data_IF_517177571788
#
_entry.id   IF_517177571788
#
_cell.length_a   1.000
_cell.length_b   1.000
_cell.length_c   1.000
_cell.angle_alpha   90.00
_cell.angle_beta   90.00
_cell.angle_gamma   90.00
#
_symmetry.space_group_name_H-M   'P 1'
#
loop_
_entity.id
_entity.type
_entity.pdbx_description
1 polymer ?
#
# COMPACT_ATOMS: atom_id res chain seq x y z
N UNK A 1 45.53 4.03 -34.45
CA UNK A 1 44.47 4.11 -34.36
C UNK A 1 44.15 3.34 -32.95
N UNK A 2 43.30 4.28 -32.08
CA UNK A 2 43.44 4.15 -30.57
C UNK A 2 42.27 3.05 -30.53
N UNK A 3 42.44 1.37 -29.49
CA UNK A 3 41.17 0.39 -29.30
C UNK A 3 40.16 2.00 -28.62
N UNK A 4 38.72 1.37 -28.84
CA UNK A 4 37.98 2.01 -27.72
C UNK A 4 37.83 0.47 -26.96
N UNK A 5 38.54 0.82 -25.83
CA UNK A 5 38.22 0.56 -24.41
C UNK A 5 36.23 0.39 -24.17
N UNK A 6 35.64 -0.93 -24.34
CA UNK A 6 34.59 -1.46 -24.20
C UNK A 6 34.52 -1.03 -22.24
N UNK A 7 33.89 -0.19 -22.43
CA UNK A 7 33.72 -0.05 -20.75
C UNK A 7 32.73 -1.20 -20.54
N UNK A 8 33.40 -2.35 -19.96
CA UNK A 8 32.46 -3.15 -19.16
C UNK A 8 32.04 -2.62 -17.77
N UNK A 9 30.31 -2.37 -18.06
CA UNK A 9 29.58 -1.88 -16.80
C UNK A 9 29.74 -3.59 -15.49
N UNK A 10 29.89 -3.04 -14.37
CA UNK A 10 29.92 -3.68 -13.52
C UNK A 10 28.64 -4.38 -13.12
N UNK A 11 28.81 -5.98 -13.01
CA UNK A 11 27.61 -6.75 -13.07
C UNK A 11 27.13 -6.85 -11.27
N UNK A 12 26.61 -5.75 -11.61
CA UNK A 12 25.56 -5.83 -10.19
C UNK A 12 24.35 -6.68 -10.29
N UNK A 13 24.13 -7.90 -10.26
CA UNK A 13 22.75 -8.64 -10.78
C UNK A 13 21.39 -8.21 -10.61
N UNK A 14 21.19 -6.60 -11.54
CA UNK A 14 19.72 -6.33 -10.97
C UNK A 14 18.73 -7.61 -11.63
N UNK A 15 18.25 -8.33 -10.52
CA UNK A 15 17.61 -9.37 -10.66
C UNK A 15 16.68 -9.21 -11.77
N UNK A 16 16.80 -9.45 -12.99
CA UNK A 16 16.13 -9.05 -14.46
C UNK A 16 14.47 -9.86 -13.63
N UNK A 17 13.35 -9.14 -14.00
CA UNK A 17 12.24 -9.84 -14.11
C UNK A 17 12.08 -9.92 -15.60
N UNK A 18 11.32 -11.35 -14.91
CA UNK A 18 10.62 -11.82 -16.64
C UNK A 18 9.32 -11.03 -16.53
N UNK A 19 8.88 -11.48 -18.09
CA UNK A 19 8.08 -10.28 -18.12
C UNK A 19 6.49 -10.72 -17.64
N UNK A 20 6.11 -11.61 -17.67
CA UNK A 20 4.79 -11.61 -16.94
C UNK A 20 5.21 -11.42 -15.37
N UNK A 21 5.87 -11.29 -14.92
CA UNK A 21 6.52 -10.84 -13.42
C UNK A 21 6.63 -8.86 -13.69
N UNK A 22 7.17 -8.57 -14.53
CA UNK A 22 7.50 -7.13 -15.03
C UNK A 22 6.10 -6.28 -15.12
N UNK A 23 5.00 -6.99 -15.73
CA UNK A 23 3.45 -7.31 -16.36
C UNK A 23 2.96 -6.71 -14.92
N UNK A 24 2.51 -7.97 -13.94
CA UNK A 24 2.47 -8.12 -12.57
C UNK A 24 2.54 -6.54 -11.92
N UNK A 25 4.03 -6.65 -11.48
CA UNK A 25 4.06 -5.43 -10.75
C UNK A 25 4.13 -4.05 -11.42
N UNK A 26 4.39 -3.78 -12.89
CA UNK A 26 3.56 -2.46 -13.35
C UNK A 26 2.24 -2.33 -13.33
N UNK A 27 1.33 -3.79 -13.44
CA UNK A 27 0.13 -3.34 -13.98
C UNK A 27 -0.80 -4.04 -13.14
N UNK A 28 -0.67 -5.48 -12.68
CA UNK A 28 -1.15 -6.40 -12.29
C UNK A 28 -1.44 -5.74 -10.60
N UNK A 29 -0.49 -5.14 -10.36
CA UNK A 29 0.13 -5.22 -8.76
C UNK A 29 -1.00 -4.08 -8.40
N UNK A 30 -0.75 -3.03 -8.85
CA UNK A 30 -1.63 -2.24 -8.54
C UNK A 30 -3.12 -1.48 -8.86
N UNK A 31 -3.39 -2.78 -9.83
CA UNK A 31 -4.92 -2.58 -9.74
C UNK A 31 -5.30 -3.77 -8.95
N UNK A 32 -4.98 -4.65 -8.77
CA UNK A 32 -5.57 -5.63 -7.68
C UNK A 32 -5.21 -4.75 -6.74
N UNK A 33 -4.10 -4.22 -5.81
CA UNK A 33 -4.15 -3.27 -4.62
C UNK A 33 -5.09 -2.60 -4.50
N UNK A 34 -5.88 -1.89 -5.49
CA UNK A 34 -6.57 -0.65 -5.87
C UNK A 34 -8.08 -1.12 -5.25
N UNK A 35 -8.18 -2.55 -5.59
CA UNK A 35 -9.95 -3.17 -5.35
C UNK A 35 -9.88 -3.05 -4.09
N UNK A 36 -9.35 -3.28 -3.22
CA UNK A 36 -9.48 -3.17 -1.45
C UNK A 36 -9.73 -1.79 -1.80
N UNK A 37 -8.96 -0.61 -2.19
CA UNK A 37 -9.71 0.80 -1.72
C UNK A 37 -11.12 1.30 -2.65
N UNK A 38 -11.69 0.29 -3.73
CA UNK A 38 -12.57 0.37 -4.10
C UNK A 38 -13.76 -0.27 -3.12
N UNK A 39 -13.67 -1.58 -2.53
CA UNK A 39 -14.03 -2.64 -1.63
C UNK A 39 -14.45 -1.23 -0.54
N UNK A 40 -12.99 -0.66 0.22
CA UNK A 40 -13.60 -0.08 1.39
C UNK A 40 -14.05 1.11 0.98
N UNK A 41 -14.24 1.86 0.66
CA UNK A 41 -14.52 3.12 0.07
C UNK A 41 -16.30 2.78 -0.11
N UNK A 42 -16.25 1.75 -0.39
CA UNK A 42 -17.98 1.70 -1.03
C UNK A 42 -18.77 1.34 0.48
N UNK A 43 -17.98 -0.11 0.85
CA UNK A 43 -18.03 -0.22 2.28
C UNK A 43 -18.81 1.05 3.09
N UNK A 44 -17.76 2.10 3.38
CA UNK A 44 -17.74 3.22 4.03
C UNK A 44 -19.11 3.83 3.73
N UNK A 45 -19.34 3.79 2.40
CA UNK A 45 -20.20 5.11 1.74
C UNK A 45 -21.43 4.14 2.71
N UNK A 46 -21.74 3.12 2.12
CA UNK A 46 -23.28 2.32 2.50
C UNK A 46 -23.58 2.00 4.24
N UNK A 47 -22.29 1.52 4.64
CA UNK A 47 -22.19 1.36 6.39
C UNK A 47 -22.02 2.15 7.05
N UNK A 48 -21.98 3.43 6.74
CA UNK A 48 -22.06 4.76 7.35
C UNK A 48 -22.67 5.68 7.19
N UNK A 49 -23.03 5.49 6.03
CA UNK A 49 -23.59 7.07 5.52
C UNK A 49 -25.00 6.02 4.85
N UNK A 50 -25.37 4.81 4.64
CA UNK A 50 -26.64 4.19 3.75
C UNK A 50 -26.43 4.80 2.13
N UNK A 51 -25.49 5.34 1.23
CA UNK A 51 -25.48 5.59 0.37
C UNK A 51 -24.18 5.47 -0.21
N UNK A 52 -24.54 5.01 -1.79
CA UNK A 52 -23.13 5.00 -2.34
C UNK A 52 -22.40 6.10 -3.15
N UNK A 53 -21.77 6.75 -3.45
CA UNK A 53 -21.36 7.80 -4.59
C UNK A 53 -20.11 7.01 -4.94
N UNK A 54 -20.05 7.56 -6.01
CA UNK A 54 -18.94 7.46 -7.31
C UNK A 54 -17.41 8.23 -6.76
N UNK A 55 -17.64 9.30 -6.05
CA UNK A 55 -16.91 10.40 -5.86
C UNK A 55 -15.60 10.03 -5.36
N UNK A 56 -15.95 9.35 -3.87
CA UNK A 56 -15.15 8.90 -3.31
C UNK A 56 -14.54 7.53 -3.31
N UNK A 57 -15.28 6.98 -4.22
CA UNK A 57 -14.51 5.30 -4.90
C UNK A 57 -13.54 5.84 -5.84
N UNK A 58 -13.73 6.08 -6.57
CA UNK A 58 -12.74 7.14 -7.77
C UNK A 58 -11.56 7.61 -7.76
N UNK A 59 -11.95 8.89 -6.56
CA UNK A 59 -11.00 9.23 -5.36
C UNK A 59 -9.73 8.45 -4.66
N UNK A 60 -10.32 7.24 -4.23
CA UNK A 60 -9.08 6.22 -3.71
C UNK A 60 -8.44 5.26 -4.81
N UNK A 61 -9.47 4.80 -5.45
CA UNK A 61 -8.92 3.48 -6.44
C UNK A 61 -7.64 4.39 -6.96
N UNK A 62 -8.09 5.17 -7.81
CA UNK A 62 -7.27 6.05 -8.40
C UNK A 62 -5.82 6.91 -7.87
N UNK A 63 -6.43 6.92 -6.39
CA UNK A 63 -5.34 7.32 -5.82
C UNK A 63 -4.44 6.47 -5.23
N UNK A 64 -4.68 5.16 -5.23
CA UNK A 64 -3.98 4.24 -5.02
C UNK A 64 -3.31 3.37 -6.05
N UNK A 65 -3.83 3.05 -7.47
CA UNK A 65 -3.60 2.97 -8.44
C UNK A 65 -2.37 4.00 -8.72
N UNK A 66 -2.28 5.00 -9.10
CA UNK A 66 -1.03 6.39 -8.90
C UNK A 66 0.00 6.04 -7.99
N UNK A 67 -0.36 6.16 -6.64
CA UNK A 67 0.71 5.83 -5.47
C UNK A 67 1.48 4.85 -6.09
N UNK A 68 0.74 3.75 -5.93
CA UNK A 68 1.56 2.20 -5.93
C UNK A 68 2.11 2.14 -7.31
N UNK A 69 1.66 2.09 -8.59
CA UNK A 69 2.04 2.20 -9.69
C UNK A 69 3.10 3.06 -10.06
N UNK A 70 3.12 4.23 -9.46
CA UNK A 70 4.18 5.18 -9.50
C UNK A 70 5.33 4.60 -8.53
N UNK A 71 5.51 4.27 -7.71
CA UNK A 71 6.42 3.54 -6.77
C UNK A 71 6.76 2.54 -7.42
N UNK A 72 6.24 1.47 -8.01
CA UNK A 72 6.59 0.54 -8.93
C UNK A 72 7.22 0.71 -10.05
N UNK A 73 6.69 1.97 -10.85
CA UNK A 73 7.13 1.89 -11.64
C UNK A 73 8.37 2.76 -11.77
N UNK A 74 8.76 3.25 -10.49
CA UNK A 74 10.55 3.92 -10.38
C UNK A 74 11.32 2.99 -9.76
N UNK A 75 10.82 2.08 -8.96
CA UNK A 75 11.73 1.08 -8.49
C UNK A 75 12.43 0.84 -10.02
N UNK A 76 11.02 -0.03 -11.07
CA UNK A 76 11.89 -0.50 -12.20
C UNK A 76 12.36 0.09 -13.44
N UNK A 77 12.89 1.54 -13.09
CA UNK A 77 13.91 2.29 -14.03
C UNK A 77 15.01 1.59 -14.37
N UNK A 78 16.11 0.95 -13.85
CA UNK A 78 17.13 0.21 -14.41
C UNK A 78 16.43 -0.97 -15.40
N UNK A 79 15.11 -1.73 -15.27
CA UNK A 79 14.87 -2.64 -16.25
C UNK A 79 14.15 -1.80 -17.59
N UNK A 80 13.40 -0.39 -17.29
CA UNK A 80 13.44 0.46 -18.46
C UNK A 80 15.01 0.82 -19.11
N UNK A 81 15.99 0.95 -18.56
CA UNK A 81 17.32 1.59 -19.30
C UNK A 81 17.83 0.33 -19.88
N UNK A 82 17.89 -0.39 -19.44
CA UNK A 82 18.23 -1.53 -19.92
C UNK A 82 17.12 -2.03 -21.18
N UNK A 83 15.68 -2.45 -21.32
CA UNK A 83 14.46 -2.79 -22.20
C UNK A 83 15.07 -1.50 -23.37
N UNK A 84 15.15 -0.48 -23.54
CA UNK A 84 15.95 0.66 -23.97
C UNK A 84 17.04 -0.05 -25.06
N UNK A 85 17.89 -0.38 -24.03
CA UNK A 85 19.37 -0.24 -24.39
C UNK A 85 19.77 -1.68 -25.89
N UNK A 86 18.66 -2.80 -25.50
CA UNK A 86 18.57 -3.93 -26.02
C UNK A 86 17.33 -4.03 -27.15
N UNK A 87 16.49 -2.79 -27.28
CA UNK A 87 15.81 -2.80 -28.02
C UNK A 87 14.04 -4.25 -27.98
N UNK A 88 13.81 -4.28 -26.45
CA UNK A 88 13.12 -5.46 -26.23
C UNK A 88 11.56 -4.37 -26.11
N UNK A 89 11.28 -4.50 -27.02
CA UNK A 89 9.92 -4.01 -27.51
C UNK A 89 8.77 -4.95 -26.65
N UNK A 90 8.63 -5.90 -26.18
CA UNK A 90 7.85 -6.47 -24.96
C UNK A 90 7.96 -5.91 -24.15
N UNK A 91 9.02 -5.98 -23.11
CA UNK A 91 9.30 -5.09 -21.98
C UNK A 91 8.96 -3.28 -21.99
N UNK A 92 9.35 -2.49 -23.26
CA UNK A 92 8.80 -1.35 -23.77
C UNK A 92 7.36 -0.88 -23.35
N UNK A 93 6.68 -2.09 -24.76
CA UNK A 93 5.25 -1.86 -24.38
C UNK A 93 4.69 -2.31 -23.44
N UNK A 94 5.20 -3.03 -21.87
CA UNK A 94 4.55 -3.24 -20.63
C UNK A 94 4.49 -1.76 -20.19
N UNK A 95 6.07 -1.21 -19.75
CA UNK A 95 5.97 0.32 -19.31
C UNK A 95 5.07 1.14 -20.00
N UNK A 96 4.79 1.43 -21.57
CA UNK A 96 4.17 2.18 -22.25
C UNK A 96 2.27 1.71 -21.84
N UNK A 97 1.75 0.59 -21.46
CA UNK A 97 0.62 0.51 -20.73
C UNK A 97 0.39 0.87 -19.20
N UNK A 98 1.31 0.51 -18.77
CA UNK A 98 1.63 1.52 -17.04
C UNK A 98 1.89 2.63 -17.04
N UNK A 99 2.63 3.52 -17.69
CA UNK A 99 2.18 5.01 -18.26
C UNK A 99 1.07 5.29 -18.37
N UNK A 100 0.12 4.66 -19.40
CA UNK A 100 -1.31 5.05 -20.11
C UNK A 100 -1.99 4.70 -18.98
N UNK A 101 -1.88 3.45 -18.00
CA UNK A 101 -3.23 3.54 -16.79
C UNK A 101 -2.15 3.93 -15.71
N UNK A 102 -1.14 5.05 -15.43
CA UNK A 102 -1.43 6.19 -14.74
C UNK A 102 -1.57 7.37 -14.89
N UNK A 103 -1.47 7.77 -16.47
CA UNK A 103 -2.25 8.70 -16.85
C UNK A 103 -3.49 9.27 -16.83
N UNK A 104 -4.41 7.68 -17.12
CA UNK A 104 -5.74 7.94 -17.63
C UNK A 104 -6.32 7.98 -15.66
N UNK A 105 -5.52 7.47 -15.10
CA UNK A 105 -6.11 7.37 -13.22
C UNK A 105 -5.76 9.11 -12.59
N UNK A 106 -4.52 9.36 -13.43
CA UNK A 106 -4.64 10.98 -12.99
C UNK A 106 -5.61 11.90 -13.90
N UNK A 107 -5.91 11.19 -15.06
CA UNK A 107 -7.47 12.66 -15.23
C UNK A 107 -8.24 11.79 -14.91
N UNK A 108 -8.87 11.36 -14.42
CA UNK A 108 -9.86 10.44 -13.74
C UNK A 108 -9.85 11.25 -12.33
N UNK A 109 -8.71 11.37 -11.71
CA UNK A 109 -8.37 11.68 -10.29
C UNK A 109 -8.82 13.19 -10.19
N UNK A 110 -8.21 13.81 -11.17
CA UNK A 110 -8.45 15.56 -11.74
C UNK A 110 -9.84 15.83 -11.75
N UNK A 111 -10.73 15.04 -12.36
CA UNK A 111 -11.87 15.28 -12.58
C UNK A 111 -12.46 15.00 -11.95
N UNK A 112 -12.62 14.06 -10.99
CA UNK A 112 -13.73 13.52 -9.63
C UNK A 112 -13.26 14.56 -8.53
N UNK A 113 -12.01 14.89 -8.30
CA UNK A 113 -11.90 16.10 -7.38
C UNK A 113 -12.68 17.70 -8.12
N UNK A 114 -12.32 17.49 -9.53
CA UNK A 114 -13.21 19.14 -9.82
C UNK A 114 -14.97 19.26 -9.50
N UNK A 115 -15.30 17.90 -9.17
CA UNK A 115 -16.57 17.48 -9.17
C UNK A 115 -16.79 17.38 -7.56
N UNK A 116 -16.11 17.55 -7.04
CA UNK A 116 -15.74 17.46 -5.71
C UNK A 116 -16.11 18.94 -4.49
N UNK A 117 -16.22 19.07 -3.02
CA UNK A 117 -16.09 20.34 -2.41
C UNK A 117 -14.12 20.22 -2.29
N UNK A 118 -13.96 21.52 -2.44
CA UNK A 118 -12.70 21.87 -2.55
C UNK A 118 -11.50 21.05 -0.97
N UNK A 119 -12.54 20.97 0.03
CA UNK A 119 -11.74 20.28 0.74
C UNK A 119 -11.55 18.77 0.60
N UNK A 120 -12.25 18.09 0.25
CA UNK A 120 -12.05 16.87 -0.17
C UNK A 120 -10.39 17.10 -1.16
N UNK A 121 -10.49 17.95 -2.09
CA UNK A 121 -9.48 18.06 -2.21
C UNK A 121 -7.70 18.08 -1.80
N UNK A 122 -8.10 19.25 -0.74
CA UNK A 122 -7.14 19.16 0.62
C UNK A 122 -6.66 18.52 1.42
N UNK A 123 -8.00 17.08 1.59
CA UNK A 123 -7.86 16.00 2.43
C UNK A 123 -6.98 15.05 1.53
N UNK A 124 -7.44 14.82 0.30
CA UNK A 124 -6.97 13.61 -0.73
C UNK A 124 -5.42 13.88 -0.84
N UNK A 125 -5.20 15.74 -0.57
CA UNK A 125 -3.58 15.73 -1.34
C UNK A 125 -2.82 15.27 0.16
N UNK A 126 -3.23 15.60 1.70
CA UNK A 126 -2.56 15.69 2.49
C UNK A 126 -2.03 13.83 2.50
N UNK A 127 -3.09 12.97 2.26
CA UNK A 127 -2.94 11.44 1.92
C UNK A 127 -2.08 11.22 0.85
N UNK A 128 -1.98 11.60 -0.21
CA UNK A 128 -1.82 11.37 -1.53
C UNK A 128 0.26 11.74 -1.60
N UNK A 129 0.11 13.27 -1.10
CA UNK A 129 1.74 13.74 -1.61
C UNK A 129 2.48 12.44 -0.87
N UNK A 130 2.51 12.68 0.66
CA UNK A 130 3.40 11.47 1.35
C UNK A 130 3.89 9.99 0.62
N UNK A 131 2.56 9.72 -0.30
CA UNK A 131 2.51 8.31 -1.08
C UNK A 131 3.21 8.43 -1.88
N UNK A 132 2.84 9.85 -2.77
CA UNK A 132 4.06 10.22 -3.79
C UNK A 132 5.48 10.42 -3.80
N UNK A 133 5.71 11.24 -2.49
CA UNK A 133 7.33 11.13 -2.60
C UNK A 133 7.61 10.28 -1.26
N UNK A 134 7.03 8.91 -1.46
CA UNK A 134 7.82 7.89 -0.74
C UNK A 134 9.07 7.34 -0.42
N UNK A 135 9.14 7.64 -1.93
CA UNK A 135 11.01 7.25 -2.18
C UNK A 135 11.59 8.03 -2.38
N UNK A 136 11.15 8.92 -2.51
CA UNK A 136 12.00 10.52 -2.70
C UNK A 136 12.97 11.40 -1.90
N UNK A 137 14.50 11.42 -1.59
CA UNK A 137 14.85 12.09 -0.64
C UNK A 137 14.41 13.66 -0.68
N UNK A 138 13.57 13.97 0.73
CA UNK A 138 13.29 15.18 0.79
C UNK A 138 14.34 16.04 1.24
N UNK A 139 15.16 15.94 2.32
CA UNK A 139 16.41 16.47 2.90
C UNK A 139 17.34 15.72 3.00
N UNK A 140 18.49 16.60 2.34
CA UNK A 140 19.67 16.29 2.93
C UNK A 140 20.44 16.76 4.19
N UNK A 141 21.03 16.23 5.42
CA UNK A 141 21.75 16.63 6.32
C UNK A 141 23.11 16.59 6.09
N UNK A 142 23.80 17.49 6.75
CA UNK A 142 25.36 16.80 6.50
C UNK A 142 25.27 16.18 7.88
N UNK A 143 25.61 15.05 7.96
CA UNK A 143 26.03 14.50 9.28
C UNK A 143 27.28 14.78 9.65
N UNK A 144 27.54 16.08 10.31
CA UNK A 144 29.33 16.11 11.10
C UNK A 144 29.64 15.11 11.43
N UNK A 145 29.55 13.88 11.52
CA UNK A 145 30.47 12.72 12.18
C UNK A 145 31.01 12.15 11.60
N UNK A 146 32.71 12.64 11.96
CA UNK A 146 33.69 11.82 11.50
C UNK A 146 33.69 9.88 11.94
N UNK A 147 33.35 9.70 10.81
CA UNK A 147 33.10 7.64 10.55
C UNK A 147 34.95 7.14 10.70
N UNK A 148 34.94 6.52 12.07
CA UNK A 148 36.20 5.62 11.62
C UNK A 148 36.36 4.96 10.91
N UNK A 149 37.55 4.66 10.20
CA UNK A 149 37.52 3.47 8.84
C UNK A 149 37.96 2.59 8.74
N UNK A 150 37.08 1.50 9.63
CA UNK A 150 37.57 0.04 9.99
C UNK A 150 36.47 -0.60 10.12
N UNK A 151 35.33 -0.49 9.13
CA UNK A 151 34.25 -2.14 9.53
C UNK A 151 33.37 -1.37 8.38
N UNK A 152 33.19 -0.73 7.10
CA UNK A 152 32.50 -0.44 5.95
C UNK A 152 32.94 -0.82 4.85
N UNK A 153 32.75 -2.07 3.92
CA UNK A 153 33.88 -2.57 2.82
C UNK A 153 32.82 -3.04 1.86
N UNK A 154 31.48 -3.25 2.02
CA UNK A 154 30.44 -3.82 1.65
C UNK A 154 28.95 -3.03 1.37
N UNK A 155 29.02 -1.92 1.64
CA UNK A 155 27.79 -1.15 1.11
C UNK A 155 27.94 -0.51 -0.15
N UNK A 156 26.47 -1.08 -1.04
CA UNK A 156 26.77 -0.21 -2.32
C UNK A 156 26.68 0.86 -2.30
N UNK A 157 26.91 1.66 -3.05
CA UNK A 157 27.13 3.29 -3.01
C UNK A 157 25.62 4.03 -3.01
N UNK A 158 25.07 4.53 -1.46
CA UNK A 158 24.60 5.79 -1.77
C UNK A 158 25.63 6.95 -0.69
N UNK A 159 25.86 8.17 -1.34
CA UNK A 159 26.47 9.23 -0.87
C UNK A 159 26.27 9.49 0.42
N UNK A 160 27.63 9.71 0.70
CA UNK A 160 27.87 10.04 1.82
C UNK A 160 27.28 11.57 2.77
N UNK A 161 26.04 10.87 3.02
CA UNK A 161 25.13 12.32 3.62
C UNK A 161 23.43 11.65 4.36
N UNK A 162 23.55 11.60 5.31
CA UNK A 162 21.65 11.13 5.90
C UNK A 162 21.19 11.79 5.00
N UNK A 163 20.43 11.07 3.97
CA UNK A 163 18.91 11.65 3.25
C UNK A 163 17.77 11.58 3.95
N UNK A 164 17.04 12.06 4.27
CA UNK A 164 15.61 11.77 4.55
C UNK A 164 14.58 11.20 3.34
N UNK A 165 13.97 10.22 3.67
CA UNK A 165 13.27 9.23 2.70
C UNK A 165 12.15 8.73 3.63
N UNK A 166 10.92 8.89 2.80
CA UNK A 166 9.59 8.62 3.82
C UNK A 166 9.61 7.17 4.07
N UNK A 167 9.63 6.06 3.17
CA UNK A 167 9.87 4.98 3.40
C UNK A 167 11.09 4.04 4.52
N UNK A 168 11.73 5.25 4.45
CA UNK A 168 12.94 4.25 5.58
C UNK A 168 12.69 4.92 6.91
N UNK A 169 12.24 5.83 7.25
CA UNK A 169 11.54 6.11 8.98
C UNK A 169 11.44 4.26 9.21
N UNK A 170 12.55 4.25 10.47
CA UNK A 170 12.35 2.70 11.34
C UNK A 170 11.12 2.13 11.48
N UNK A 171 10.29 1.04 11.15
CA UNK A 171 8.64 0.41 11.34
C UNK A 171 7.87 1.28 10.92
N UNK A 172 8.25 2.67 10.69
CA UNK A 172 7.07 3.28 10.25
C UNK A 172 6.35 3.23 8.51
N UNK A 173 6.66 2.43 7.61
CA UNK A 173 6.20 2.30 6.49
C UNK A 173 5.32 1.32 6.62
N UNK A 174 4.69 0.25 7.05
CA UNK A 174 3.52 0.20 7.61
C UNK A 174 2.41 0.87 7.75
N UNK A 175 2.87 1.81 9.23
CA UNK A 175 2.22 2.28 9.89
C UNK A 175 1.51 3.70 8.88
N UNK A 176 1.93 4.42 8.34
CA UNK A 176 1.55 5.08 7.50
C UNK A 176 1.24 4.68 5.74
N UNK A 177 0.97 3.93 5.32
CA UNK A 177 0.58 3.00 4.69
C UNK A 177 -1.35 2.37 5.42
N UNK A 178 -1.07 2.25 6.49
CA UNK A 178 -2.36 2.50 6.83
C UNK A 178 -3.02 3.14 7.26
N UNK A 179 -2.27 4.27 8.02
CA UNK A 179 -2.72 5.73 8.23
C UNK A 179 -3.32 6.27 6.70
N UNK A 180 -2.64 6.42 5.26
CA UNK A 180 -2.89 6.64 4.44
C UNK A 180 -3.98 6.23 3.74
N UNK A 181 -4.33 4.48 3.20
CA UNK A 181 -5.45 3.79 3.15
C UNK A 181 -6.28 3.22 4.05
N UNK A 182 -6.23 3.56 5.60
CA UNK A 182 -7.46 3.62 6.69
C UNK A 182 -8.21 4.78 6.66
N UNK A 183 -7.27 5.96 7.13
CA UNK A 183 -7.78 7.18 7.87
C UNK A 183 -7.81 7.93 6.29
N UNK A 184 -7.13 8.02 5.55
CA UNK A 184 -7.24 8.92 4.62
C UNK A 184 -8.67 8.28 3.74
N UNK A 185 -8.70 6.47 3.29
CA UNK A 185 -10.28 6.65 2.85
C UNK A 185 -11.43 6.98 3.52
N UNK A 186 -11.33 6.89 4.80
CA UNK A 186 -12.79 7.23 5.31
C UNK A 186 -12.75 8.67 5.59
N UNK A 187 -12.05 9.66 5.59
CA UNK A 187 -11.48 11.13 5.63
C UNK A 187 -12.21 11.64 4.41
N UNK A 188 -12.01 10.84 3.30
CA UNK A 188 -12.95 10.97 1.59
C UNK A 188 -13.47 10.88 1.72
N UNK A 189 -14.40 9.80 2.36
CA UNK A 189 -15.77 9.29 2.21
C UNK A 189 -16.50 10.41 2.83
N UNK A 190 -15.94 10.91 4.28
CA UNK A 190 -16.82 11.20 5.28
C UNK A 190 -16.44 12.69 4.93
N UNK A 191 -15.89 13.55 4.06
CA UNK A 191 -15.55 14.78 3.30
C UNK A 191 -16.92 15.21 2.27
N UNK A 192 -17.52 13.87 1.27
CA UNK A 192 -18.06 14.23 0.43
C UNK A 192 -19.52 13.88 1.21
N UNK A 193 -19.53 12.35 1.94
CA UNK A 193 -20.99 12.41 2.30
C UNK A 193 -21.65 13.15 3.87
N UNK A 194 -21.33 13.41 4.67
CA UNK A 194 -21.20 13.59 5.81
C UNK A 194 -22.31 14.98 5.84
N UNK A 195 -21.88 16.03 5.01
CA UNK A 195 -22.90 17.21 4.71
C UNK A 195 -24.26 16.70 3.95
N UNK A 196 -24.45 15.76 3.32
CA UNK A 196 -25.36 15.57 2.40
C UNK A 196 -26.32 13.68 3.35
N UNK A 197 -25.55 13.33 3.84
CA UNK A 197 -26.29 12.39 4.61
C UNK A 197 -25.86 12.11 6.22
N UNK A 198 -26.50 12.61 7.60
CA UNK A 198 -26.37 12.48 8.73
C UNK A 198 -26.02 11.62 8.72
N UNK A 199 -24.99 11.16 9.69
CA UNK A 199 -24.50 9.85 9.97
C UNK A 199 -25.63 8.99 10.57
N UNK A 200 -25.89 7.80 9.93
CA UNK A 200 -27.39 7.04 10.45
C UNK A 200 -27.90 7.05 11.94
N UNK A 201 -28.70 7.36 12.90
CA UNK A 201 -28.96 7.36 13.73
C UNK A 201 -28.78 6.17 14.74
N UNK A 202 -28.14 5.70 15.60
CA UNK A 202 -27.66 4.14 15.86
C UNK A 202 -29.19 3.52 16.38
N UNK A 203 -30.09 3.02 15.19
CA UNK A 203 -31.46 2.56 15.61
C UNK A 203 -31.45 0.90 14.53
N UNK A 204 -31.53 0.39 14.91
CA UNK A 204 -31.72 -1.02 14.20
C UNK A 204 -30.31 -1.78 13.27
N UNK A 205 -30.04 -2.74 13.77
CA UNK A 205 -28.97 -3.43 13.07
C UNK A 205 -27.47 -2.77 12.47
N UNK A 206 -27.42 -1.78 12.93
CA UNK A 206 -25.93 -0.80 12.79
C UNK A 206 -25.20 -1.47 13.54
N UNK A 207 -24.38 -2.61 12.75
CA UNK A 207 -23.19 -2.93 13.12
C UNK A 207 -21.82 -2.13 13.44
N UNK A 208 -21.85 -1.21 12.56
CA UNK A 208 -20.65 -0.60 12.83
C UNK A 208 -20.77 1.26 12.75
N UNK A 209 -19.87 1.61 13.68
CA UNK A 209 -19.98 2.71 14.14
C UNK A 209 -18.51 3.74 13.25
N UNK A 210 -18.71 5.08 12.67
CA UNK A 210 -17.38 5.60 12.09
C UNK A 210 -16.07 5.33 12.89
N UNK A 211 -16.22 5.35 13.95
CA UNK A 211 -15.02 5.40 14.85
C UNK A 211 -14.32 3.36 14.45
N UNK A 212 -15.16 2.75 14.83
CA UNK A 212 -15.11 1.35 14.46
C UNK A 212 -14.54 0.89 13.97
N UNK A 213 -14.96 1.95 12.24
CA UNK A 213 -14.82 1.65 10.87
C UNK A 213 -13.12 2.55 10.31
N UNK A 214 -12.67 3.09 11.02
CA UNK A 214 -12.05 3.87 10.89
C UNK A 214 -10.64 3.23 11.58
N UNK A 215 -10.89 2.99 12.79
CA UNK A 215 -9.98 2.26 13.77
C UNK A 215 -9.46 1.26 13.49
N UNK A 216 -10.17 0.20 12.92
CA UNK A 216 -10.58 -1.25 12.56
C UNK A 216 -9.70 -0.98 10.59
N UNK A 217 -9.83 -0.41 10.17
CA UNK A 217 -9.78 -0.31 8.80
C UNK A 217 -8.05 0.11 9.01
N UNK A 218 -7.33 1.34 9.71
CA UNK A 218 -6.41 1.50 9.94
C UNK A 218 -5.09 0.75 10.32
N UNK A 219 -5.92 -0.12 11.82
CA UNK A 219 -5.39 -1.30 11.82
C UNK A 219 -4.82 -2.36 11.31
N UNK A 220 -5.76 -3.19 10.32
CA UNK A 220 -5.99 -3.79 9.06
C UNK A 220 -5.10 -3.47 8.26
N UNK A 221 -5.09 -2.50 7.68
CA UNK A 221 -4.46 -2.23 6.26
C UNK A 221 -2.96 -1.93 7.22
N UNK A 222 -2.57 -1.67 8.05
CA UNK A 222 -1.40 -1.46 8.83
C UNK A 222 -0.68 -2.68 9.12
N UNK A 223 -1.46 -4.09 9.68
CA UNK A 223 -1.38 -5.23 9.64
C UNK A 223 -0.80 -6.14 8.43
N UNK A 224 -1.88 -5.67 7.37
CA UNK A 224 -1.17 -6.01 6.04
C UNK A 224 -0.39 -5.73 5.59
N UNK A 225 -0.17 -4.40 5.63
CA UNK A 225 1.41 -3.91 4.76
C UNK A 225 2.51 -4.65 5.59
N UNK A 226 2.53 -4.66 6.72
CA UNK A 226 3.11 -5.45 7.62
C UNK A 226 3.55 -6.97 6.67
N UNK A 227 2.39 -7.91 6.84
CA UNK A 227 2.47 -9.04 6.03
C UNK A 227 3.05 -8.81 4.29
N UNK A 228 2.85 -7.50 3.63
CA UNK A 228 3.99 -7.89 2.52
C UNK A 228 5.69 -7.47 2.85
N UNK A 229 5.65 -6.52 4.29
CA UNK A 229 7.16 -6.85 4.52
C UNK A 229 7.60 -7.76 4.74
N UNK A 230 7.01 -8.87 5.79
CA UNK A 230 7.28 -9.93 5.75
C UNK A 230 7.11 -11.25 4.34
N UNK A 231 6.76 -10.93 3.39
CA UNK A 231 6.87 -11.48 2.05
C UNK A 231 8.18 -11.07 1.56
N UNK A 232 8.67 -9.99 1.07
CA UNK A 232 10.00 -9.19 1.27
C UNK A 232 11.03 -9.19 2.04
N UNK A 233 10.78 -10.21 2.86
CA UNK A 233 12.23 -9.73 4.44
C UNK A 233 13.04 -10.07 3.74
N UNK A 234 13.74 -11.19 2.71
CA UNK A 234 15.25 -11.55 2.46
C UNK A 234 15.61 -10.10 1.47
N UNK A 235 14.67 -9.75 1.00
CA UNK A 235 15.09 -8.15 0.04
C UNK A 235 15.50 -7.31 0.62
N UNK A 236 14.52 -6.97 1.37
CA UNK A 236 14.24 -5.43 2.94
C UNK A 236 15.74 -5.53 3.46
N UNK A 237 15.83 -7.19 4.06
CA UNK A 237 16.97 -7.50 4.77
C UNK A 237 18.48 -6.90 4.07
N UNK A 238 18.51 -7.69 2.47
CA UNK A 238 19.68 -7.20 1.95
C UNK A 238 19.97 -5.97 1.62
N UNK A 239 18.74 -4.93 1.50
CA UNK A 239 18.96 -3.36 1.15
C UNK A 239 18.66 -2.60 2.33
N UNK A 240 18.78 -3.55 3.72
CA UNK A 240 18.88 -2.80 4.91
C UNK A 240 17.84 -1.43 5.21
N UNK A 241 16.86 -2.23 4.75
CA UNK A 241 15.31 -1.41 4.86
C UNK A 241 14.80 -1.40 6.13
N UNK A 242 14.34 -0.48 6.66
CA UNK A 242 14.16 -0.61 8.11
C UNK A 242 12.98 -1.02 8.60
N UNK A 243 12.50 -1.86 7.84
CA UNK A 243 10.90 -2.58 7.53
C UNK A 243 10.93 -3.44 9.22
N UNK A 244 9.72 -3.46 9.89
CA UNK A 244 9.02 -3.66 11.00
C UNK A 244 10.14 -4.94 10.88
N UNK A 245 9.84 -6.38 10.15
CA UNK A 245 10.42 -7.85 10.21
C UNK A 245 11.97 -7.49 10.48
N UNK A 246 12.52 -6.17 9.73
CA UNK A 246 13.76 -6.15 9.81
C UNK A 246 14.54 -6.10 11.31
N UNK A 247 13.82 -4.82 11.64
CA UNK A 247 14.03 -3.97 12.93
C UNK A 247 13.98 -5.07 14.04
N UNK A 248 13.06 -6.47 14.06
CA UNK A 248 12.76 -7.66 14.99
C UNK A 248 14.01 -8.51 14.42
N UNK A 249 14.82 -8.67 13.52
CA UNK A 249 15.56 -9.70 12.65
C UNK A 249 14.81 -10.65 12.51
N UNK A 250 13.78 -10.49 12.74
CA UNK A 250 12.95 -12.10 12.73
C UNK A 250 11.18 -12.14 12.03
N UNK A 251 11.33 -12.79 11.21
CA UNK A 251 10.09 -13.13 10.61
C UNK A 251 8.70 -13.74 11.75
N UNK A 252 9.44 -14.82 12.63
CA UNK A 252 8.56 -15.44 13.07
C UNK A 252 7.88 -14.34 14.79
N UNK A 253 9.08 -13.21 14.88
CA UNK A 253 8.84 -12.25 15.75
C UNK A 253 7.61 -11.30 15.22
N UNK A 254 7.35 -11.23 14.28
CA UNK A 254 6.64 -10.17 13.56
C UNK A 254 5.18 -10.84 13.50
N UNK A 255 5.27 -11.83 13.06
CA UNK A 255 3.98 -13.14 12.96
C UNK A 255 3.44 -13.00 14.92
N UNK A 256 3.99 -13.23 16.08
CA UNK A 256 3.67 -12.94 16.85
C UNK A 256 3.17 -11.65 17.30
N UNK A 257 4.34 -10.58 16.97
CA UNK A 257 3.59 -8.92 17.10
C UNK A 257 2.10 -8.92 16.36
N UNK A 258 2.04 -9.36 15.12
CA UNK A 258 0.61 -9.21 14.45
C UNK A 258 -0.20 -10.12 15.13
N UNK A 259 -0.36 -11.21 15.59
CA UNK A 259 -1.30 -12.13 16.37
C UNK A 259 -1.99 -11.34 17.65
N UNK A 260 -1.02 -10.48 18.73
CA UNK A 260 -1.02 -9.74 19.19
C UNK A 260 -1.90 -8.51 19.19
N UNK A 261 -1.60 -7.71 17.97
CA UNK A 261 -2.48 -6.92 17.51
C UNK A 261 -3.63 -7.38 16.84
N UNK A 262 -3.58 -8.22 16.11
CA UNK A 262 -5.16 -8.98 15.79
C UNK A 262 -6.00 -9.45 17.42
N UNK A 263 -5.49 -9.88 17.88
CA UNK A 263 -5.91 -10.47 19.43
C UNK A 263 -6.41 -9.19 20.14
N UNK A 264 -6.06 -8.18 20.08
CA UNK A 264 -6.38 -6.94 21.10
C UNK A 264 -7.16 -6.18 20.13
N UNK A 265 -7.37 -6.20 19.13
CA UNK A 265 -8.53 -5.97 18.17
C UNK A 265 -10.11 -6.87 18.07
N UNK A 266 -9.45 -7.57 18.30
CA UNK A 266 -10.69 -8.58 18.69
C UNK A 266 -11.09 -8.86 20.11
N UNK A 267 -10.42 -8.13 21.29
CA UNK A 267 -11.14 -7.87 22.14
C UNK A 267 -12.13 -6.16 22.28
N UNK A 268 -11.18 -5.57 21.63
CA UNK A 268 -11.48 -4.37 21.96
C UNK A 268 -13.22 -4.17 21.10
N UNK A 269 -13.59 -5.16 19.83
CA UNK A 269 -14.47 -5.12 19.12
C UNK A 269 -15.19 -6.63 18.92
N UNK A 270 -15.30 -6.82 20.25
CA UNK A 270 -15.52 -8.08 20.38
C UNK A 270 -17.31 -8.57 19.78
N UNK A 271 -18.23 -7.36 19.85
CA UNK A 271 -19.47 -6.87 19.68
C UNK A 271 -19.66 -6.96 18.17
N UNK A 272 -18.84 -6.64 17.65
CA UNK A 272 -18.59 -6.66 16.12
C UNK A 272 -18.18 -7.57 15.31
N UNK A 273 -19.22 -8.39 15.18
CA UNK A 273 -18.57 -9.74 14.40
C UNK A 273 -17.79 -9.94 12.54
N UNK A 274 -18.06 -8.62 12.46
CA UNK A 274 -17.74 -8.44 11.07
C UNK A 274 -16.07 -8.08 11.44
N UNK A 275 -15.79 -7.70 12.23
CA UNK A 275 -14.32 -6.76 12.75
C UNK A 275 -13.80 -8.22 13.24
N UNK A 276 -14.80 -9.30 14.19
CA UNK A 276 -14.43 -10.56 14.53
C UNK A 276 -13.60 -11.49 13.32
N UNK A 277 -14.47 -11.84 12.31
CA UNK A 277 -14.23 -12.48 11.29
C UNK A 277 -13.08 -12.29 10.59
N UNK A 278 -12.79 -10.90 10.33
CA UNK A 278 -11.91 -10.09 9.42
C UNK A 278 -10.76 -10.27 10.12
N UNK A 279 -10.67 -10.07 11.65
CA UNK A 279 -9.43 -10.37 12.47
C UNK A 279 -9.09 -11.86 12.76
N UNK A 280 -9.87 -12.38 12.73
CA UNK A 280 -9.75 -14.14 12.73
C UNK A 280 -9.39 -14.82 11.22
N UNK A 281 -9.60 -14.13 10.14
CA UNK A 281 -8.86 -14.48 9.30
C UNK A 281 -7.67 -13.65 8.35
N UNK A 282 -7.69 -12.70 9.04
CA UNK A 282 -6.09 -11.85 9.29
C UNK A 282 -5.29 -12.76 9.78
N UNK A 283 -5.44 -13.01 11.26
CA UNK A 283 -4.51 -14.28 11.90
C UNK A 283 -4.02 -15.55 11.55
N UNK A 284 -5.32 -16.23 10.61
CA UNK A 284 -4.78 -17.45 10.03
C UNK A 284 -3.70 -16.86 8.98
N UNK A 285 -3.97 -15.61 8.03
CA UNK A 285 -3.08 -15.50 6.69
C UNK A 285 -1.89 -15.06 7.48
N UNK A 286 -1.76 -14.55 8.48
CA UNK A 286 0.03 -14.24 9.14
C UNK A 286 0.45 -15.45 9.62
N UNK A 287 -0.73 -16.56 9.88
CA UNK A 287 0.76 -17.89 10.22
C UNK A 287 0.59 -18.73 8.76
N UNK A 288 -0.29 -18.39 8.18
CA UNK A 288 -0.52 -19.20 6.90
C UNK A 288 0.57 -19.08 5.76
N UNK A 289 1.25 -17.13 5.53
CA UNK A 289 2.10 -16.98 4.71
C UNK A 289 3.19 -17.11 5.77
N UNK A 290 4.10 -16.77 4.17
CA UNK A 290 5.85 -16.41 5.07
C UNK A 290 6.64 -15.95 3.62
N UNK A 291 8.07 -15.35 4.25
CA UNK A 291 8.75 -15.43 2.86
C UNK A 291 9.33 -16.11 1.78
N UNK A 292 8.58 -17.60 1.96
CA UNK A 292 9.09 -18.67 1.06
C UNK A 292 7.51 -18.96 0.49
N UNK A 293 6.68 -18.03 0.87
CA UNK A 293 5.37 -18.34 0.05
C UNK A 293 5.38 -17.84 -1.27
N UNK A 294 4.41 -18.34 -2.53
CA UNK A 294 4.21 -17.41 -3.40
C UNK A 294 3.69 -16.35 -3.75
N UNK A 295 4.05 -15.17 -3.91
CA UNK A 295 3.63 -13.87 -3.74
C UNK A 295 2.15 -14.01 -4.29
N UNK A 296 1.58 -14.93 -5.26
CA UNK A 296 0.09 -14.31 -5.40
C UNK A 296 -0.77 -15.21 -4.56
N UNK A 297 0.03 -16.13 -3.46
CA UNK A 297 -0.98 -15.86 -2.23
C UNK A 297 -1.01 -14.94 -1.24
N UNK A 298 -0.18 -13.82 -1.21
CA UNK A 298 -0.40 -12.38 -0.83
C UNK A 298 -1.56 -12.07 -1.01
N UNK A 299 -2.23 -11.97 -2.38
CA UNK A 299 -3.07 -10.95 -2.98
C UNK A 299 -3.74 -11.80 -1.72
N UNK A 300 -4.69 -12.50 -1.17
CA UNK A 300 -5.06 -13.02 -0.18
C UNK A 300 -5.52 -11.65 0.77
N UNK A 301 -3.85 -11.42 1.29
CA UNK A 301 -3.95 -10.04 2.31
C UNK A 301 -4.63 -9.02 1.45
N UNK A 302 -4.79 -8.67 0.77
CA UNK A 302 -5.13 -7.33 -0.13
C UNK A 302 -6.75 -7.64 -0.21
N UNK A 303 -7.55 -8.21 -0.17
CA UNK A 303 -8.71 -8.55 -0.09
C UNK A 303 -9.36 -8.60 1.47
N UNK A 304 -8.77 -8.61 2.66
CA UNK A 304 -9.19 -8.83 3.37
C UNK A 304 -10.64 -7.90 3.70
N UNK A 305 -10.99 -6.71 3.37
CA UNK A 305 -11.59 -5.47 3.31
C UNK A 305 -12.57 -6.18 2.48
N UNK A 306 -12.23 -6.53 1.49
CA UNK A 306 -13.55 -7.04 0.68
C UNK A 306 -14.10 -8.01 0.79
N UNK A 307 -13.54 -9.29 1.47
CA UNK A 307 -14.22 -10.50 2.03
C UNK A 307 -15.42 -9.78 2.78
N UNK A 308 -14.75 -9.07 3.81
CA UNK A 308 -15.71 -8.45 5.10
C UNK A 308 -16.99 -7.38 4.37
N UNK A 309 -16.78 -6.80 3.51
CA UNK A 309 -17.78 -5.79 2.87
C UNK A 309 -18.28 -6.63 1.95
N UNK A 310 -18.31 -8.29 1.48
CA UNK A 310 -19.40 -8.73 0.88
C UNK A 310 -20.24 -9.86 1.75
N UNK A 311 -19.39 -9.64 3.08
CA UNK A 311 -20.12 -11.02 4.32
C UNK A 311 -21.20 -9.45 4.88
N UNK A 312 -20.85 -8.53 4.75
CA UNK A 312 -22.01 -7.61 5.20
C UNK A 312 -22.81 -7.58 4.29
N UNK A 313 -22.92 -7.40 2.97
CA UNK A 313 -24.02 -6.59 2.20
C UNK A 313 -24.56 -8.58 2.24
N UNK A 314 -24.24 -9.58 1.77
CA UNK A 314 -24.69 -10.47 2.38
C UNK A 314 -25.96 -10.73 3.15
N UNK A 315 -25.20 -10.71 4.64
CA UNK A 315 -26.20 -10.22 5.80
C UNK A 315 -27.05 -9.31 5.70
N UNK A 316 -27.03 -8.15 4.87
CA UNK A 316 -28.20 -7.15 5.02
C UNK A 316 -28.99 -7.95 3.66
N UNK A 317 -28.72 -8.34 2.84
CA UNK A 317 -29.57 -8.81 2.12
C UNK A 317 -30.46 -9.67 1.66
N UNK A 318 -30.53 -10.58 2.77
CA UNK A 318 -30.82 -11.64 3.68
C UNK A 318 -31.05 -10.91 4.71
N UNK A 319 -32.46 -10.09 5.10
CA UNK A 319 -33.44 -9.98 6.81
C UNK A 319 -33.67 -11.67 6.65
N UNK A 320 -33.09 -11.74 7.58
CA UNK A 320 -33.99 -12.83 8.62
C UNK A 320 -35.61 -12.71 8.41
N UNK A 321 -36.32 -13.54 7.95
CA UNK A 321 -37.72 -13.99 7.88
C UNK A 321 -38.09 -14.33 9.46
#
# INVERSE_FOLDING_TARGET
>A
MAEIDSCELPDGDVSVLSLPRLKDELIGHPLMTSMGSLALSTFISKSVYGAIDWRPVLICVSSDVLTIGLDHYYDQTPMLHRAKSMSDDAALSVFSHARLLLLANAAVLIVTLLRSPWITSAITAVFIIPALLWNQTLFYWKSGTASNPTLNARAPLSSSGSAFVIKRIPGMKAVFIGIIRGCGTFAVVHSLLSSSYPARPHGGWMIWTPTQVLVWSTINRTCHAVMADIRDFTEDWSMQIPTIPVLLKSVTHTKFLLTIVHFLTLLIFYRNVFIVLGSVYATILVWALDEKSDRKLYRLSFHSQTLVAIIYWIAHMYPSA
#
